data_IF_858006399510
#
_entry.id   IF_858006399510
#
_cell.length_a   1.000
_cell.length_b   1.000
_cell.length_c   1.000
_cell.angle_alpha   90.00
_cell.angle_beta   90.00
_cell.angle_gamma   90.00
#
_symmetry.space_group_name_H-M   'P 1'
#
loop_
_entity.id
_entity.type
_entity.pdbx_description
1 polymer ?
#
# COMPACT_ATOMS: atom_id res chain seq x y z
N UNK A 1 -65.65 -14.56 3.48
CA UNK A 1 -64.08 -15.28 4.50
C UNK A 1 -63.09 -14.95 3.21
N UNK A 2 -63.46 -14.58 1.81
CA UNK A 2 -62.11 -13.99 0.53
C UNK A 2 -61.86 -12.97 0.69
N UNK A 3 -62.47 -12.08 1.54
CA UNK A 3 -61.77 -10.70 1.41
C UNK A 3 -60.58 -10.07 2.43
N UNK A 4 -60.46 -11.21 3.63
CA UNK A 4 -59.70 -10.95 4.93
C UNK A 4 -58.19 -11.58 4.20
N UNK A 5 -58.29 -12.61 3.48
CA UNK A 5 -56.84 -13.03 3.31
C UNK A 5 -56.39 -12.61 2.68
N UNK A 6 -56.74 -11.73 0.99
CA UNK A 6 -56.34 -10.60 -0.06
C UNK A 6 -55.19 -9.69 0.87
N UNK A 7 -55.65 -8.81 1.99
CA UNK A 7 -55.35 -8.23 2.83
C UNK A 7 -54.05 -8.43 3.54
N UNK A 8 -54.31 -9.65 4.11
CA UNK A 8 -53.16 -10.39 5.00
C UNK A 8 -51.93 -9.95 3.57
N UNK A 9 -52.02 -10.69 2.58
CA UNK A 9 -51.06 -10.90 1.18
C UNK A 9 -50.58 -9.88 1.11
N UNK A 10 -51.11 -8.97 0.72
CA UNK A 10 -50.56 -7.56 0.43
C UNK A 10 -49.62 -6.48 1.71
N UNK A 11 -50.39 -6.75 2.60
CA UNK A 11 -49.24 -5.73 4.14
C UNK A 11 -47.81 -6.62 4.06
N UNK A 12 -48.16 -8.29 3.56
CA UNK A 12 -46.72 -9.15 3.87
C UNK A 12 -45.86 -8.79 2.53
N UNK A 13 -46.30 -8.17 1.16
CA UNK A 13 -45.50 -7.94 0.22
C UNK A 13 -45.06 -6.35 0.58
N UNK A 14 -45.65 -5.89 0.66
CA UNK A 14 -45.17 -4.46 1.12
C UNK A 14 -44.30 -3.99 2.47
N UNK A 15 -43.87 -5.14 3.30
CA UNK A 15 -43.11 -5.34 4.11
C UNK A 15 -41.74 -5.74 3.89
N UNK A 16 -41.69 -6.97 2.63
CA UNK A 16 -40.88 -7.83 2.36
C UNK A 16 -40.20 -6.43 1.38
N UNK A 17 -40.74 -5.51 0.42
CA UNK A 17 -40.49 -4.89 -0.56
C UNK A 17 -39.86 -3.52 -0.20
N UNK A 18 -40.30 -2.73 1.32
CA UNK A 18 -39.42 -2.21 2.59
C UNK A 18 -38.52 -2.51 2.61
N UNK A 19 -38.11 -3.73 3.30
CA UNK A 19 -36.83 -4.36 3.80
C UNK A 19 -35.91 -5.23 3.03
N UNK A 20 -36.51 -5.28 1.92
CA UNK A 20 -35.18 -5.19 0.58
C UNK A 20 -34.53 -3.90 0.06
N UNK A 21 -35.73 -2.79 -0.14
CA UNK A 21 -34.83 -2.18 0.09
C UNK A 21 -34.35 -1.11 1.10
N UNK A 22 -34.86 -0.86 2.32
CA UNK A 22 -33.76 -0.70 3.18
C UNK A 22 -32.40 -1.20 3.31
N UNK A 23 -32.27 -2.74 3.13
CA UNK A 23 -30.73 -3.31 2.86
C UNK A 23 -29.92 -3.49 1.88
N UNK A 24 -30.87 -3.12 0.30
CA UNK A 24 -30.08 -2.56 -0.64
C UNK A 24 -29.55 -0.87 -0.29
N UNK A 25 -30.22 -0.09 0.17
CA UNK A 25 -29.80 1.23 0.78
C UNK A 25 -28.68 1.28 1.42
N UNK A 26 -28.72 0.48 2.68
CA UNK A 26 -28.04 0.37 3.65
C UNK A 26 -26.12 -0.59 3.23
N UNK A 27 -26.50 -1.29 2.15
CA UNK A 27 -25.47 -1.84 1.11
C UNK A 27 -24.71 -1.02 0.02
N UNK A 28 -25.58 -0.17 -0.60
CA UNK A 28 -24.85 0.72 -1.14
C UNK A 28 -24.22 1.83 -0.56
N UNK A 29 -24.62 2.49 0.62
CA UNK A 29 -24.07 3.56 1.74
C UNK A 29 -22.48 2.40 2.30
N UNK A 30 -22.69 1.31 2.77
CA UNK A 30 -21.34 0.98 3.02
C UNK A 30 -20.61 0.69 1.88
N UNK A 31 -20.56 0.23 0.84
CA UNK A 31 -20.10 0.20 -0.78
C UNK A 31 -19.24 1.36 -0.95
N UNK A 32 -19.94 2.70 -0.49
CA UNK A 32 -19.42 3.57 -1.20
C UNK A 32 -18.04 3.95 -0.08
N UNK A 33 -18.62 3.75 1.37
CA UNK A 33 -17.72 3.91 2.10
C UNK A 33 -16.09 3.18 1.80
N UNK A 34 -16.44 1.77 1.45
CA UNK A 34 -14.86 1.20 1.20
C UNK A 34 -14.29 1.44 0.58
N UNK A 35 -15.05 2.18 -1.05
CA UNK A 35 -14.84 2.80 -2.04
C UNK A 35 -13.75 3.72 -1.90
N UNK A 36 -14.24 4.90 -1.02
CA UNK A 36 -13.79 6.23 -0.55
C UNK A 36 -12.60 5.59 0.65
N UNK A 37 -12.51 4.66 0.97
CA UNK A 37 -11.03 4.22 2.51
C UNK A 37 -9.83 4.30 1.30
N UNK A 38 -10.28 3.47 0.26
CA UNK A 38 -9.64 2.76 -0.28
C UNK A 38 -8.24 4.07 -1.23
N UNK A 39 -9.21 4.62 -1.68
CA UNK A 39 -8.74 5.97 -2.89
C UNK A 39 -8.06 6.84 -1.86
N UNK A 40 -9.15 7.12 -0.52
CA UNK A 40 -8.24 7.98 0.47
C UNK A 40 -7.02 7.73 1.45
N UNK A 41 -6.87 6.35 1.27
CA UNK A 41 -5.15 5.84 2.01
C UNK A 41 -4.51 5.67 0.36
N UNK A 42 -4.96 6.10 -0.69
CA UNK A 42 -3.64 6.17 -1.35
C UNK A 42 -3.67 7.83 -1.70
N UNK A 43 -4.50 8.70 -1.87
CA UNK A 43 -3.91 10.24 -1.63
C UNK A 43 -3.65 10.19 -0.44
N UNK A 44 -4.07 9.85 0.60
CA UNK A 44 -2.77 10.09 1.69
C UNK A 44 -1.41 9.91 1.99
N UNK A 45 -1.52 8.63 1.28
CA UNK A 45 0.21 8.57 1.06
C UNK A 45 0.86 9.25 -0.19
N UNK A 46 0.25 9.96 -1.12
CA UNK A 46 0.87 10.29 -2.06
C UNK A 46 1.18 12.21 -1.35
N UNK A 47 -0.31 12.38 -0.36
CA UNK A 47 0.25 13.90 0.21
C UNK A 47 1.24 13.93 0.81
N UNK A 48 1.68 12.49 1.97
CA UNK A 48 3.14 12.41 2.55
C UNK A 48 3.97 12.55 2.02
N UNK A 49 4.10 11.61 0.58
CA UNK A 49 5.29 11.86 -0.22
C UNK A 49 5.79 13.38 -0.63
N UNK A 50 4.68 14.33 -1.21
CA UNK A 50 4.56 15.52 -1.16
C UNK A 50 5.22 16.19 -0.22
N UNK A 51 4.63 16.43 0.96
CA UNK A 51 5.26 16.99 2.48
C UNK A 51 6.31 16.78 2.63
N UNK A 52 7.14 15.39 2.19
CA UNK A 52 8.67 14.95 2.81
C UNK A 52 9.58 15.65 1.74
N UNK A 53 8.86 16.09 0.28
CA UNK A 53 9.75 16.95 -1.04
C UNK A 53 9.33 18.14 -0.54
N UNK A 54 8.44 18.40 -0.38
CA UNK A 54 9.03 19.97 0.11
C UNK A 54 9.48 20.51 0.87
N UNK A 55 9.73 19.66 1.97
CA UNK A 55 10.82 19.67 3.23
C UNK A 55 12.15 19.45 2.41
N UNK A 56 12.38 18.63 1.84
CA UNK A 56 13.63 18.03 1.04
C UNK A 56 13.99 18.84 0.33
N UNK A 57 13.61 19.62 -0.43
CA UNK A 57 13.56 20.63 -1.93
C UNK A 57 14.81 21.88 -0.99
N UNK A 58 14.25 22.01 0.16
CA UNK A 58 14.83 23.01 0.48
C UNK A 58 15.96 22.74 1.84
N UNK A 59 16.33 21.65 1.99
CA UNK A 59 17.70 21.12 2.37
C UNK A 59 18.91 21.26 1.64
N UNK A 60 20.07 21.01 3.01
CA UNK A 60 21.42 20.59 2.14
C UNK A 60 22.31 19.90 3.06
N UNK A 61 22.89 19.28 2.80
CA UNK A 61 23.45 18.30 3.32
C UNK A 61 25.14 18.66 3.28
N UNK A 62 25.98 18.61 4.57
CA UNK A 62 27.53 19.52 3.66
C UNK A 62 27.05 20.26 3.18
N UNK A 63 26.39 21.12 3.55
CA UNK A 63 26.57 22.58 2.04
C UNK A 63 26.08 22.11 0.68
N UNK A 64 26.00 21.03 0.58
CA UNK A 64 25.09 20.53 -0.73
C UNK A 64 23.79 20.53 -1.05
N UNK A 65 22.62 21.10 -1.71
CA UNK A 65 21.63 20.92 -1.79
C UNK A 65 20.95 19.56 -2.20
N UNK A 66 19.75 19.13 -1.63
CA UNK A 66 19.04 17.97 -2.02
C UNK A 66 18.53 17.81 -3.51
N UNK A 67 19.29 17.63 -4.26
CA UNK A 67 18.70 17.91 -5.88
C UNK A 67 17.58 16.49 -5.81
N UNK A 68 16.14 16.60 -5.73
CA UNK A 68 14.91 16.01 -5.46
C UNK A 68 14.27 15.56 -7.20
N UNK A 69 14.41 14.79 -7.53
CA UNK A 69 13.70 13.99 -8.69
C UNK A 69 12.28 15.20 -8.72
N UNK A 70 12.00 15.28 -10.05
CA UNK A 70 10.57 15.94 -10.29
C UNK A 70 9.43 15.23 -9.29
N UNK A 71 8.59 16.22 -8.97
CA UNK A 71 7.54 15.52 -8.49
C UNK A 71 6.40 14.61 -9.60
N UNK A 72 6.83 14.29 -10.43
CA UNK A 72 6.57 13.30 -11.59
C UNK A 72 6.35 12.11 -11.82
N UNK A 73 7.64 11.90 -10.71
CA UNK A 73 8.34 10.43 -10.01
C UNK A 73 7.67 10.35 -8.80
N UNK A 74 6.69 10.63 -8.14
CA UNK A 74 6.40 10.43 -6.89
C UNK A 74 5.44 9.19 -6.51
N UNK A 75 5.73 8.21 -6.06
CA UNK A 75 4.80 7.03 -6.01
C UNK A 75 3.67 6.49 -7.53
N UNK A 76 3.95 5.06 -7.19
CA UNK A 76 3.30 4.35 -8.07
C UNK A 76 3.41 2.97 -8.20
N UNK A 77 2.29 2.09 -8.87
CA UNK A 77 3.35 0.83 -9.63
C UNK A 77 4.46 0.96 -10.60
N UNK A 78 4.91 1.99 -10.87
CA UNK A 78 5.93 2.06 -12.27
C UNK A 78 7.35 3.15 -11.55
N UNK A 79 7.31 3.38 -10.27
CA UNK A 79 8.65 4.28 -9.70
C UNK A 79 9.43 3.17 -9.01
N UNK A 80 10.53 3.19 -9.00
CA UNK A 80 11.38 2.00 -8.40
C UNK A 80 11.75 2.60 -7.04
N UNK A 81 11.84 4.16 -6.39
CA UNK A 81 12.32 5.01 -5.81
C UNK A 81 11.09 6.01 -4.96
N UNK A 82 10.59 6.13 -4.03
CA UNK A 82 9.21 7.36 -3.89
C UNK A 82 10.00 8.45 -4.07
N UNK A 83 11.30 8.69 -3.32
CA UNK A 83 12.21 9.85 -3.58
C UNK A 83 13.63 9.69 -3.33
N UNK A 84 14.42 10.11 -5.01
CA UNK A 84 15.52 10.03 -5.11
C UNK A 84 16.52 11.46 -5.35
N UNK A 85 17.39 11.01 -4.19
CA UNK A 85 18.25 12.76 -3.97
C UNK A 85 19.48 12.25 -4.39
N UNK A 86 19.94 13.22 -5.12
CA UNK A 86 21.75 13.48 -5.62
C UNK A 86 22.49 14.04 -4.37
N UNK A 87 23.02 13.13 -3.49
CA UNK A 87 24.18 13.30 -2.88
C UNK A 87 25.67 13.29 -3.26
N UNK A 88 26.61 14.65 -3.26
CA UNK A 88 27.65 14.38 -4.17
C UNK A 88 28.29 13.80 -5.00
N UNK A 89 28.11 14.26 -6.26
CA UNK A 89 28.31 14.43 -7.43
C UNK A 89 28.29 12.48 -8.22
N UNK A 90 27.72 11.47 -7.21
CA UNK A 90 28.10 10.66 -8.01
C UNK A 90 27.07 9.18 -7.40
N UNK A 91 26.66 9.53 -6.51
CA UNK A 91 25.29 8.57 -5.30
C UNK A 91 23.78 9.09 -5.37
N UNK A 92 23.42 8.45 -6.38
CA UNK A 92 22.00 8.49 -5.93
C UNK A 92 21.45 7.74 -4.18
N UNK A 93 20.87 8.68 -3.80
CA UNK A 93 20.20 8.15 -2.37
C UNK A 93 18.86 7.81 -2.74
N UNK A 94 18.44 7.05 -2.97
CA UNK A 94 16.87 6.38 -2.46
C UNK A 94 15.96 6.56 -1.59
N UNK A 95 14.51 6.79 -1.08
CA UNK A 95 14.19 6.81 0.33
C UNK A 95 12.66 6.65 -0.53
N UNK A 96 12.51 5.82 0.80
CA UNK A 96 11.17 4.54 0.50
C UNK A 96 10.40 5.57 1.48
N UNK A 97 8.72 6.02 1.68
CA UNK A 97 8.37 6.31 2.05
C UNK A 97 6.70 5.47 2.51
N UNK A 98 6.32 5.01 3.57
CA UNK A 98 4.97 4.64 4.35
C UNK A 98 4.38 5.35 5.35
N UNK A 99 3.20 5.34 5.14
CA UNK A 99 2.58 5.71 6.23
C UNK A 99 2.45 4.42 7.00
N UNK A 100 2.20 4.75 8.25
CA UNK A 100 2.29 3.17 9.38
C UNK A 100 1.24 2.66 9.45
N UNK A 101 -0.31 3.15 9.20
CA UNK A 101 -1.09 2.55 8.41
C UNK A 101 -1.89 1.83 7.74
N UNK A 102 -0.26 2.11 6.30
CA UNK A 102 -0.86 1.09 5.36
C UNK A 102 -0.66 -0.50 5.51
N UNK A 103 -2.20 -1.11 5.03
CA UNK A 103 -2.10 -2.20 5.36
C UNK A 103 -0.95 -3.14 4.17
N UNK A 104 -0.41 -2.82 3.48
CA UNK A 104 0.33 -3.70 2.46
C UNK A 104 1.50 -2.57 1.50
N UNK A 105 3.07 -3.17 2.46
CA UNK A 105 4.21 -2.15 2.11
C UNK A 105 4.78 -2.28 1.16
N UNK A 106 4.62 -3.88 0.43
CA UNK A 106 5.10 -4.09 -0.90
C UNK A 106 4.38 -5.45 -1.52
N UNK A 107 3.91 -5.53 -2.49
CA UNK A 107 2.38 -6.26 -2.81
C UNK A 107 2.68 -6.54 -4.50
N UNK A 108 2.56 -7.45 -4.74
CA UNK A 108 2.62 -8.29 -5.90
C UNK A 108 1.48 -9.14 -6.73
N UNK A 109 1.09 -9.48 -7.34
CA UNK A 109 0.03 -10.32 -8.07
C UNK A 109 0.64 -12.02 -8.20
N UNK A 110 -0.23 -12.95 -7.42
CA UNK A 110 0.25 -13.99 -7.63
C UNK A 110 -0.46 -14.84 -8.68
N UNK A 111 0.17 -15.86 -9.05
CA UNK A 111 -1.24 -17.12 -9.52
C UNK A 111 -0.44 -18.36 -9.41
N UNK A 112 -1.21 -19.39 -9.52
CA UNK A 112 -1.25 -20.94 -9.07
C UNK A 112 -0.57 -21.46 -10.60
N UNK A 113 0.04 -22.32 -10.38
CA UNK A 113 0.83 -23.28 -11.77
C UNK A 113 0.45 -24.41 -11.72
N UNK A 114 -0.63 -25.47 -12.14
CA UNK A 114 -1.43 -26.34 -11.79
C UNK A 114 -0.42 -27.43 -12.36
N UNK A 115 0.51 -27.19 -13.45
CA UNK A 115 1.67 -28.34 -13.82
C UNK A 115 3.12 -28.08 -12.56
N UNK A 116 3.58 -27.44 -12.25
CA UNK A 116 4.18 -26.99 -10.79
C UNK A 116 3.80 -27.38 -9.53
N UNK A 117 2.68 -27.53 -9.52
CA UNK A 117 1.64 -27.68 -8.30
C UNK A 117 2.07 -26.45 -6.95
N UNK A 118 2.44 -25.18 -7.50
CA UNK A 118 3.01 -24.13 -6.90
C UNK A 118 2.41 -22.33 -7.24
N UNK A 119 2.46 -21.81 -6.73
CA UNK A 119 2.27 -20.02 -6.28
C UNK A 119 3.76 -19.00 -6.60
N UNK A 120 3.55 -18.39 -7.80
CA UNK A 120 4.17 -17.76 -8.59
C UNK A 120 4.08 -16.30 -8.82
N UNK A 121 4.88 -15.47 -8.59
CA UNK A 121 4.49 -13.82 -9.12
C UNK A 121 5.51 -14.04 -10.32
N UNK A 122 4.47 -13.44 -11.37
CA UNK A 122 4.89 -13.57 -12.83
C UNK A 122 5.43 -12.17 -12.99
N UNK A 123 6.60 -12.41 -13.37
CA UNK A 123 7.81 -11.25 -13.78
C UNK A 123 7.20 -10.96 -14.82
N UNK A 124 6.39 -10.87 -15.79
CA UNK A 124 6.02 -9.80 -17.47
C UNK A 124 4.71 -8.88 -16.61
N UNK A 125 4.50 -9.17 -15.56
CA UNK A 125 3.38 -8.29 -14.68
C UNK A 125 3.99 -7.31 -13.56
N UNK A 126 5.19 -7.59 -12.92
CA UNK A 126 5.83 -7.07 -11.96
C UNK A 126 7.38 -6.59 -12.65
N UNK A 127 7.55 -5.13 -12.64
CA UNK A 127 8.04 -4.64 -13.07
C UNK A 127 9.55 -4.17 -12.73
N UNK A 128 9.77 -5.56 -11.74
CA UNK A 128 10.97 -5.34 -11.01
C UNK A 128 11.32 -7.58 -10.59
N UNK A 129 12.04 -7.90 -12.43
CA UNK A 129 12.31 -9.06 -11.71
C UNK A 129 12.59 -9.81 -10.63
N UNK A 130 13.50 -9.28 -9.61
CA UNK A 130 14.26 -9.33 -8.45
C UNK A 130 12.78 -9.30 -7.42
N UNK A 131 11.85 -8.80 -7.39
CA UNK A 131 10.76 -8.77 -6.68
C UNK A 131 10.42 -10.07 -6.62
N UNK A 132 9.70 -10.07 -8.08
CA UNK A 132 8.90 -11.31 -8.53
C UNK A 132 9.94 -12.52 -7.97
N UNK A 133 11.36 -12.77 -8.15
CA UNK A 133 11.82 -13.78 -7.46
C UNK A 133 11.57 -14.11 -5.86
N UNK A 134 12.09 -12.96 -5.14
CA UNK A 134 11.71 -12.87 -4.18
C UNK A 134 10.70 -13.36 -3.22
N UNK A 135 8.88 -13.17 -3.86
CA UNK A 135 7.97 -13.49 -3.50
C UNK A 135 7.90 -15.05 -3.81
N UNK A 136 8.55 -15.71 -5.20
CA UNK A 136 8.77 -16.93 -5.89
C UNK A 136 9.27 -17.70 -4.61
N UNK A 137 10.48 -17.22 -3.62
CA UNK A 137 11.06 -17.82 -2.86
C UNK A 137 10.13 -17.72 -1.35
N UNK A 138 10.02 -16.69 -1.14
CA UNK A 138 8.86 -16.55 0.22
C UNK A 138 7.36 -17.58 -0.32
N UNK A 139 7.07 -17.43 -1.01
CA UNK A 139 5.56 -18.12 -1.39
C UNK A 139 5.99 -20.04 -1.55
N UNK A 140 7.69 -20.21 -2.01
CA UNK A 140 7.98 -21.52 -1.97
C UNK A 140 7.33 -22.37 -0.64
N UNK A 141 6.52 -23.96 -0.90
CA UNK A 141 6.50 -24.61 -0.09
C UNK A 141 5.11 -24.05 0.86
N UNK A 142 4.32 -23.10 0.67
CA UNK A 142 3.22 -22.32 0.98
C UNK A 142 1.93 -23.31 0.47
N UNK A 143 1.23 -23.59 1.07
CA UNK A 143 -0.19 -24.00 0.81
C UNK A 143 -1.09 -22.21 1.19
N UNK A 144 -1.35 -22.35 -0.08
CA UNK A 144 -2.51 -21.34 -0.19
C UNK A 144 -3.59 -21.68 -1.13
N UNK A 145 -4.87 -21.30 -0.35
CA UNK A 145 -6.22 -22.07 -0.84
C UNK A 145 -5.92 -23.08 -1.40
N UNK A 146 -5.65 -24.17 -1.16
CA UNK A 146 -6.00 -25.24 -1.15
C UNK A 146 -5.01 -25.63 -2.43
N UNK A 147 -4.08 -25.16 -2.72
CA UNK A 147 -2.50 -24.91 -3.98
C UNK A 147 -3.55 -25.38 -4.95
N UNK A 148 -4.29 -24.78 -5.29
CA UNK A 148 -5.56 -24.46 -6.73
C UNK A 148 -6.02 -23.32 -7.45
N UNK A 149 -6.29 -23.22 -8.32
CA UNK A 149 -6.26 -21.65 -8.70
C UNK A 149 -8.39 -21.58 -8.54
N UNK A 150 -8.21 -20.66 -7.71
CA UNK A 150 -9.67 -19.92 -7.53
C UNK A 150 -10.65 -19.80 -8.65
N UNK A 151 -11.76 -20.45 -8.82
CA UNK A 151 -12.73 -20.63 -9.57
C UNK A 151 -13.12 -19.18 -10.06
N UNK A 152 -13.64 -18.28 -8.99
CA UNK A 152 -13.85 -16.95 -9.28
C UNK A 152 -12.93 -16.53 -9.86
N UNK A 153 -11.70 -16.40 -10.39
CA UNK A 153 -10.92 -16.49 -11.21
C UNK A 153 -10.78 -16.32 -12.59
N UNK A 154 -11.43 -17.69 -13.01
CA UNK A 154 -11.77 -17.93 -14.07
C UNK A 154 -13.54 -17.70 -14.60
N UNK A 155 -14.20 -17.55 -13.61
CA UNK A 155 -15.51 -16.85 -14.49
C UNK A 155 -15.67 -15.65 -13.82
N UNK A 156 -16.48 -15.75 -14.35
CA UNK A 156 -17.84 -13.93 -14.23
C UNK A 156 -18.29 -14.41 -13.12
N UNK A 157 -18.32 -13.50 -11.85
CA UNK A 157 -18.98 -13.10 -10.94
C UNK A 157 -19.30 -12.22 -10.86
N UNK A 158 -20.41 -11.56 -10.18
CA UNK A 158 -20.38 -10.18 -9.57
C UNK A 158 -20.15 -9.81 -8.33
N UNK A 159 -20.27 -9.06 -7.46
CA UNK A 159 -19.51 -8.08 -6.12
C UNK A 159 -20.72 -9.06 -4.97
N UNK A 160 -21.98 -8.96 -5.16
CA UNK A 160 -22.77 -9.40 -4.16
C UNK A 160 -22.34 -11.26 -4.40
N UNK A 161 -22.17 -12.17 -5.56
CA UNK A 161 -22.08 -13.25 -5.42
C UNK A 161 -20.56 -13.61 -4.86
N UNK A 162 -19.43 -12.80 -5.21
CA UNK A 162 -18.19 -13.08 -4.14
C UNK A 162 -18.27 -12.64 -2.94
N UNK A 163 -19.38 -11.32 -2.40
CA UNK A 163 -19.50 -11.19 -1.27
C UNK A 163 -20.15 -12.49 -0.25
N UNK A 164 -20.81 -13.73 -0.87
CA UNK A 164 -21.80 -14.49 -0.42
C UNK A 164 -20.66 -15.67 -0.41
N UNK A 165 -19.62 -16.02 -1.37
CA UNK A 165 -18.78 -17.23 -1.61
C UNK A 165 -17.90 -16.68 0.34
N UNK A 166 -17.12 -15.58 0.01
CA UNK A 166 -16.36 -15.03 0.76
C UNK A 166 -17.08 -15.28 2.12
N UNK A 167 -18.03 -15.12 2.62
CA UNK A 167 -18.79 -15.09 3.88
C UNK A 167 -19.13 -16.61 4.20
N UNK A 168 -19.68 -17.53 3.16
CA UNK A 168 -19.75 -18.74 3.43
C UNK A 168 -18.84 -19.65 3.66
N UNK A 169 -17.26 -19.31 3.58
CA UNK A 169 -15.85 -20.45 3.95
C UNK A 169 -15.42 -19.41 4.48
N UNK A 170 -14.21 -20.35 5.51
CA UNK A 170 -12.95 -19.66 5.29
C UNK A 170 -11.86 -20.05 4.60
N UNK A 171 -12.17 -20.64 3.87
CA UNK A 171 -11.03 -20.92 2.72
C UNK A 171 -10.66 -19.98 1.99
N UNK A 172 -11.23 -18.88 1.81
CA UNK A 172 -11.23 -17.24 1.36
C UNK A 172 -10.69 -16.00 2.03
N UNK A 173 -10.22 -16.55 3.47
CA UNK A 173 -9.77 -15.26 4.02
C UNK A 173 -7.84 -15.43 4.02
N UNK A 174 -7.40 -14.54 4.71
CA UNK A 174 -6.65 -13.82 4.44
C UNK A 174 -5.47 -14.98 4.66
N UNK A 175 -4.12 -15.63 4.21
CA UNK A 175 -3.64 -15.97 4.95
C UNK A 175 -2.13 -15.27 5.22
N UNK A 176 -1.75 -15.93 6.32
CA UNK A 176 -0.72 -14.65 6.82
C UNK A 176 0.55 -16.09 7.09
N UNK A 177 2.12 -16.02 7.04
CA UNK A 177 2.79 -16.62 6.83
C UNK A 177 4.14 -15.78 7.40
N UNK A 178 4.94 -16.22 8.49
CA UNK A 178 5.87 -15.74 8.83
C UNK A 178 7.25 -15.53 7.93
N UNK A 179 7.82 -14.31 7.92
CA UNK A 179 8.93 -14.09 6.85
C UNK A 179 9.90 -13.67 7.89
N UNK A 180 11.54 -13.70 7.34
CA UNK A 180 12.66 -13.38 7.68
C UNK A 180 12.74 -11.61 7.71
N UNK A 181 13.13 -11.09 9.31
CA UNK A 181 13.22 -9.73 9.49
C UNK A 181 13.52 -8.84 8.27
N UNK A 182 14.91 -9.07 7.78
CA UNK A 182 15.81 -8.87 6.81
C UNK A 182 14.71 -8.38 5.20
N UNK A 183 13.62 -9.51 5.02
CA UNK A 183 12.94 -9.03 4.00
C UNK A 183 12.37 -7.80 3.34
N UNK A 184 11.97 -7.11 3.97
CA UNK A 184 11.03 -5.51 3.64
C UNK A 184 12.60 -4.92 3.37
N UNK A 185 13.76 -5.03 4.07
CA UNK A 185 14.60 -4.20 4.19
C UNK A 185 15.51 -4.44 2.57
N UNK A 186 15.53 -6.33 2.11
CA UNK A 186 16.20 -6.84 1.26
C UNK A 186 15.07 -6.02 0.03
N UNK A 187 14.23 -6.10 0.01
CA UNK A 187 12.95 -5.99 -1.43
C UNK A 187 13.27 -4.16 -1.13
N UNK A 188 13.41 -3.32 -0.58
CA UNK A 188 13.48 -1.97 -0.98
C UNK A 188 15.52 -1.72 -0.79
N UNK A 189 16.00 -2.20 -0.77
CA UNK A 189 17.08 -2.07 -1.27
C UNK A 189 17.89 -2.42 -2.80
N UNK A 190 16.77 -3.68 -3.05
CA UNK A 190 16.79 -3.95 -4.54
C UNK A 190 16.27 -3.29 -5.36
N UNK A 191 15.07 -2.35 -5.04
CA UNK A 191 15.21 -0.81 -5.55
C UNK A 191 15.55 0.41 -5.96
N UNK A 192 17.12 0.32 -5.11
CA UNK A 192 17.70 1.68 -5.00
C UNK A 192 17.74 2.22 -3.50
N UNK A 193 16.19 1.60 -2.51
CA UNK A 193 16.11 2.62 -1.36
C UNK A 193 17.65 2.37 -0.29
N UNK A 194 18.09 3.10 -0.01
CA UNK A 194 19.12 3.31 1.36
C UNK A 194 18.23 3.93 2.53
N UNK A 195 17.38 4.45 2.20
CA UNK A 195 16.42 5.11 3.53
C UNK A 195 14.78 4.53 3.47
N UNK A 196 14.35 4.57 4.43
CA UNK A 196 12.61 4.35 4.66
C UNK A 196 12.23 5.45 5.92
N UNK A 197 11.36 6.18 5.04
CA UNK A 197 10.84 6.70 6.00
C UNK A 197 9.32 6.32 6.42
N UNK A 198 9.04 6.32 7.99
CA UNK A 198 7.69 6.15 8.39
C UNK A 198 7.02 6.85 9.19
N UNK A 199 5.81 7.15 8.57
CA UNK A 199 5.11 8.45 9.27
C UNK A 199 4.51 8.62 11.02
N UNK A 200 5.05 8.92 11.70
CA UNK A 200 4.96 8.93 13.17
C UNK A 200 5.88 7.90 13.60
N UNK A 201 6.52 7.46 12.75
CA UNK A 201 7.61 6.68 14.00
C UNK A 201 9.18 7.39 13.38
N UNK A 202 9.57 7.86 12.20
CA UNK A 202 10.93 8.65 11.68
C UNK A 202 11.36 7.66 10.72
N UNK A 203 12.79 8.14 10.07
CA UNK A 203 13.77 7.96 9.65
C UNK A 203 14.47 6.32 9.94
N UNK A 204 14.91 5.76 9.34
CA UNK A 204 15.52 4.74 9.39
C UNK A 204 16.97 3.79 8.29
N UNK A 205 17.99 3.79 8.55
CA UNK A 205 18.49 3.36 6.91
C UNK A 205 18.29 1.62 6.99
N UNK A 206 18.66 1.22 5.55
CA UNK A 206 17.87 0.16 5.37
C UNK A 206 19.17 -1.07 5.47
N UNK A 207 20.22 -0.17 5.23
CA UNK A 207 21.70 -1.35 5.63
C UNK A 207 22.73 -0.61 5.89
N UNK A 208 23.38 0.33 5.29
CA UNK A 208 24.55 1.47 5.78
C UNK A 208 23.59 2.61 6.08
N UNK A 209 24.25 3.53 7.03
CA UNK A 209 23.90 5.00 7.08
C UNK A 209 24.97 5.78 6.23
N UNK A 210 24.65 5.82 5.19
CA UNK A 210 25.49 6.24 4.01
C UNK A 210 25.47 8.06 3.93
N UNK A 211 24.75 8.25 4.40
CA UNK A 211 24.49 9.57 4.77
C UNK A 211 25.32 10.49 6.14
N UNK A 212 24.89 9.34 6.70
CA UNK A 212 25.62 9.87 8.52
C UNK A 212 24.53 10.46 9.18
N UNK A 213 23.33 10.26 8.90
CA UNK A 213 22.36 10.33 9.30
C UNK A 213 22.06 10.48 11.18
N UNK A 214 22.82 9.24 11.22
CA UNK A 214 22.57 8.45 13.01
C UNK A 214 21.61 8.00 12.97
N UNK A 215 20.62 7.69 12.10
CA UNK A 215 19.01 6.75 12.38
C UNK A 215 19.66 5.54 12.44
N UNK A 216 18.74 4.68 13.30
CA UNK A 216 18.35 3.46 13.32
C UNK A 216 17.85 2.03 12.06
N UNK A 217 18.64 0.83 12.08
CA UNK A 217 18.28 0.57 11.03
C UNK A 217 17.01 -0.15 11.49
N UNK A 218 16.12 -0.27 10.07
CA UNK A 218 15.14 -0.91 10.08
C UNK A 218 14.85 -1.86 10.40
N UNK A 219 14.20 -2.48 11.63
CA UNK A 219 14.45 -3.90 12.41
C UNK A 219 12.73 -4.08 12.79
N UNK A 220 12.31 -5.42 12.46
CA UNK A 220 10.89 -5.43 12.59
C UNK A 220 10.43 -6.47 11.90
N UNK A 221 9.67 -7.64 13.11
CA UNK A 221 9.01 -8.77 12.50
C UNK A 221 8.31 -8.41 11.78
N UNK A 222 8.20 -9.53 10.74
CA UNK A 222 7.49 -9.18 9.12
C UNK A 222 6.67 -10.38 9.05
N UNK A 223 5.82 -10.64 7.82
CA UNK A 223 4.72 -11.82 7.43
C UNK A 223 3.99 -11.11 6.50
N UNK A 224 4.49 -12.04 5.43
CA UNK A 224 3.59 -12.06 4.08
C UNK A 224 2.30 -12.18 4.32
N UNK A 225 1.34 -11.37 3.69
CA UNK A 225 0.07 -12.08 3.45
C UNK A 225 -0.68 -12.01 2.11
N UNK A 226 -0.72 -12.82 2.08
CA UNK A 226 -2.18 -13.33 0.50
C UNK A 226 -3.47 -13.46 0.75
N UNK A 227 -4.19 -12.84 0.15
CA UNK A 227 -5.23 -12.48 -0.17
C UNK A 227 -5.79 -12.23 -1.40
N UNK A 228 -7.00 -12.64 -1.49
CA UNK A 228 -8.40 -12.02 -2.47
C UNK A 228 -8.41 -10.73 -2.68
N UNK A 229 -8.08 -9.81 -3.33
CA UNK A 229 -8.09 -8.57 -3.91
C UNK A 229 -9.29 -8.11 -4.93
N UNK A 230 -10.62 -7.51 -4.42
CA UNK A 230 -11.15 -6.55 -5.17
C UNK A 230 -10.75 -5.67 -5.77
N UNK A 231 -10.33 -5.30 -7.31
CA UNK A 231 -9.61 -4.25 -8.04
C UNK A 231 -10.99 -3.55 -8.20
N UNK A 232 -12.14 -3.87 -8.64
CA UNK A 232 -13.49 -2.94 -9.00
C UNK A 232 -14.97 -4.24 -8.53
N UNK A 233 -15.41 -3.88 -8.19
CA UNK A 233 -16.57 -4.74 -7.94
C UNK A 233 -17.36 -4.58 -9.00
N UNK A 234 -17.37 -3.37 -9.89
CA UNK A 234 -18.14 -3.51 -11.38
C UNK A 234 -17.63 -3.20 -12.40
N UNK A 235 -16.97 -4.39 -13.58
CA UNK A 235 -16.69 -3.72 -14.24
C UNK A 235 -17.86 -3.17 -15.59
N UNK A 236 -17.15 -2.74 -16.54
CA UNK A 236 -18.31 -2.75 -17.55
C UNK A 236 -19.38 -3.62 -17.87
N UNK A 237 -18.95 -4.49 -17.79
CA UNK A 237 -20.18 -5.82 -18.02
C UNK A 237 -20.75 -6.06 -16.48
N UNK A 238 -20.64 -5.59 -15.91
CA UNK A 238 -21.04 -5.47 -14.06
C UNK A 238 -20.60 -6.90 -13.52
N UNK A 239 -19.44 -7.51 -13.89
CA UNK A 239 -19.15 -8.51 -13.05
C UNK A 239 -17.68 -7.79 -11.96
N UNK A 240 -17.20 -8.36 -11.22
CA UNK A 240 -16.17 -7.97 -9.96
C UNK A 240 -14.75 -8.33 -10.85
N UNK A 241 -14.00 -7.89 -10.39
CA UNK A 241 -12.29 -7.79 -10.74
C UNK A 241 -11.87 -8.40 -9.56
N UNK A 242 -11.62 -9.46 -9.30
CA UNK A 242 -10.79 -9.94 -8.56
C UNK A 242 -9.34 -10.41 -9.09
N UNK A 243 -8.04 -10.81 -8.05
CA UNK A 243 -7.05 -11.32 -8.17
C UNK A 243 -5.94 -11.77 -6.77
N UNK A 244 -5.20 -12.60 -6.99
CA UNK A 244 -4.60 -12.87 -5.61
C UNK A 244 -3.43 -11.91 -5.36
N UNK A 245 -3.52 -11.45 -4.39
CA UNK A 245 -2.37 -10.56 -3.89
C UNK A 245 -1.03 -11.10 -2.87
N UNK A 246 -0.14 -11.19 -2.54
CA UNK A 246 0.88 -11.41 -1.83
C UNK A 246 1.75 -10.06 -1.15
N UNK A 247 1.63 -9.40 -0.41
CA UNK A 247 1.93 -8.49 0.21
C UNK A 247 2.97 -8.61 1.58
N UNK A 248 4.32 -7.91 1.10
CA UNK A 248 5.19 -7.92 2.78
C UNK A 248 4.74 -6.87 3.64
N UNK A 249 4.55 -6.92 5.16
CA UNK A 249 3.94 -5.87 5.88
C UNK A 249 5.02 -5.93 7.28
N UNK A 250 4.93 -5.22 7.94
CA UNK A 250 5.34 -5.42 9.95
C UNK A 250 4.36 -6.41 10.66
N UNK A 251 4.66 -7.35 10.94
CA UNK A 251 3.16 -8.30 12.00
C UNK A 251 2.49 -7.08 12.91
N UNK A 252 3.54 -6.04 13.78
CA UNK A 252 3.17 -5.27 14.45
C UNK A 252 3.69 -3.91 14.16
N UNK A 253 3.17 -2.94 13.35
CA UNK A 253 3.96 -1.43 13.80
C UNK A 253 4.57 -1.06 14.97
N UNK A 254 3.80 -1.24 15.67
CA UNK A 254 3.72 -0.38 17.30
C UNK A 254 4.81 -0.83 18.17
N UNK A 255 5.71 -2.20 17.54
CA UNK A 255 6.67 -2.97 18.14
C UNK A 255 8.06 -1.96 17.70
N UNK A 256 7.84 -1.31 16.78
CA UNK A 256 9.20 -0.40 16.15
C UNK A 256 9.56 0.59 16.86
N UNK A 257 10.82 0.39 17.04
CA UNK A 257 11.18 1.57 17.73
C UNK A 257 11.27 2.69 17.07
N UNK A 258 10.86 4.18 17.91
CA UNK A 258 11.12 5.52 17.04
C UNK A 258 12.18 5.99 16.88
N UNK A 259 12.55 6.56 15.94
CA UNK A 259 13.51 7.12 15.87
C UNK A 259 13.62 8.25 16.03
N UNK A 260 14.99 9.24 16.58
CA UNK A 260 14.64 10.44 17.26
C UNK A 260 15.06 10.99 16.01
N UNK A 261 15.14 10.94 14.66
CA UNK A 261 14.93 11.38 13.13
C UNK A 261 13.82 11.43 12.53
N UNK A 262 13.31 12.66 11.48
CA UNK A 262 11.92 12.45 10.38
C UNK A 262 12.57 13.62 9.52
N UNK A 263 11.85 12.84 8.02
CA UNK A 263 12.42 14.31 7.30
C UNK A 263 10.23 14.83 6.77
N UNK A 264 9.68 14.47 7.81
CA UNK A 264 8.57 14.98 7.99
C UNK A 264 8.29 16.21 8.92
N UNK A 265 9.44 16.37 9.15
CA UNK A 265 9.29 17.70 10.80
C UNK A 265 10.44 18.42 10.66
N UNK A 266 10.92 19.43 10.15
CA UNK A 266 12.04 20.11 10.39
C UNK A 266 12.66 20.15 11.61
N UNK A 267 12.19 20.17 12.40
CA UNK A 267 13.03 20.05 14.00
C UNK A 267 13.18 19.06 14.06
N UNK A 268 13.21 17.85 13.29
CA UNK A 268 13.74 16.39 13.53
C UNK A 268 14.31 15.82 12.24
N UNK A 269 14.91 16.95 11.59
CA UNK A 269 15.82 16.69 10.48
C UNK A 269 17.10 15.83 11.46
N UNK A 270 17.71 15.31 10.75
CA UNK A 270 19.24 14.82 10.84
C UNK A 270 20.09 15.92 11.16
N UNK A 271 20.84 16.12 12.08
CA UNK A 271 22.08 17.29 12.24
C UNK A 271 22.63 17.74 11.17
N UNK A 272 23.01 16.69 10.35
CA UNK A 272 23.73 16.99 9.20
C UNK A 272 23.15 17.69 7.85
N UNK A 273 21.90 17.70 8.02
CA UNK A 273 20.78 17.72 7.04
C UNK A 273 20.41 20.23 7.67
N UNK A 274 20.97 20.56 6.80
CA UNK A 274 20.36 22.17 6.92
C UNK A 274 19.68 22.57 5.80
N UNK A 275 18.47 23.03 7.05
CA UNK A 275 17.02 23.87 6.19
C UNK A 275 17.22 25.19 5.75
N UNK A 276 17.21 25.51 4.81
CA UNK A 276 17.13 26.60 4.00
C UNK A 276 15.69 27.13 3.74
N UNK A 277 15.53 28.47 4.77
CA UNK A 277 14.15 29.50 4.52
C UNK A 277 14.52 30.28 3.20
N UNK A 278 13.56 29.65 2.05
CA UNK A 278 13.08 30.77 0.85
C UNK A 278 13.16 32.46 1.69
N UNK A 279 14.06 32.80 1.35
CA UNK A 279 14.20 34.45 1.58
C UNK A 279 12.79 35.08 0.26
N UNK A 280 11.80 35.10 0.96
CA UNK A 280 10.37 36.01 0.24
C UNK A 280 10.86 37.45 0.37
N UNK A 281 12.15 37.85 -0.57
CA UNK A 281 12.19 39.35 -1.10
C UNK A 281 11.21 39.59 -1.43
N UNK A 282 10.15 40.34 -1.38
CA UNK A 282 9.79 41.31 -1.84
C UNK A 282 8.85 42.38 -0.77
N UNK A 283 10.19 43.22 -0.88
CA UNK A 283 9.35 44.48 -0.01
C UNK A 283 8.70 45.05 -1.46
N UNK A 284 7.74 45.62 -0.61
CA UNK A 284 7.07 46.70 -2.24
C UNK A 284 7.90 48.06 -2.18
N UNK A 285 8.36 48.09 -3.04
CA UNK A 285 9.13 49.38 -3.56
C UNK A 285 7.88 50.26 -3.63
N UNK A 286 7.99 51.21 -2.92
CA UNK A 286 7.01 52.37 -2.24
C UNK A 286 7.45 52.93 -3.76
N UNK A 287 7.02 52.97 -4.25
CA UNK A 287 7.42 54.22 -6.14
C UNK A 287 6.51 55.34 -5.45
N UNK A 288 6.76 56.31 -4.86
CA UNK A 288 6.24 57.51 -4.95
C UNK A 288 6.15 58.59 -5.98
#
# INVERSE_FOLDING_TARGET
MHQIEQCHLWHTKDKQYIVNNKNNRQEKEKHINITYKGMRCSISGKQYEIQIWNILKHCSIRGSPFHTNTLQQLGGSTSNIDIQCNFLSNNDIGIEIKKCRTPDWMQCSIYFDEKKNRWFSSKSRNKHPTISDLFNQLLENKTIFDNATPFFLKEKITYPEWHHIKQSTDKWNDHHFDIPDSTIRNLYREKGCHYIQISEYGLYHLDEDICGFLTPVFQIEQQIRVRVKVHSRENKKGFCRLSIMASCLPKNINSLTKSDFSLDCREKLPKNIAYHESSSSSSPSNIF
#
